data_IF_960511795504
#
_entry.id   IF_960511795504
#
_cell.length_a   1.000
_cell.length_b   1.000
_cell.length_c   1.000
_cell.angle_alpha   90.00
_cell.angle_beta   90.00
_cell.angle_gamma   90.00
#
_symmetry.space_group_name_H-M   'P 1'
#
loop_
_entity.id
_entity.type
_entity.pdbx_description
1 polymer ?
#
# COMPACT_ATOMS: atom_id res chain seq x y z
N UNK A 1 -1.65 -5.86 31.59
CA UNK A 1 -0.71 -5.79 30.62
C UNK A 1 -1.02 -6.56 28.98
N UNK A 2 -2.12 -5.88 28.54
CA UNK A 2 -2.50 -6.88 27.55
C UNK A 2 -1.72 -7.43 25.92
N UNK A 3 -1.16 -8.14 26.41
CA UNK A 3 -0.75 -8.84 24.67
C UNK A 3 -1.53 -8.83 23.83
N UNK A 4 -1.52 -7.88 22.80
CA UNK A 4 -2.37 -8.36 21.15
C UNK A 4 -2.08 -9.72 20.74
N UNK A 5 -2.21 -10.78 20.98
CA UNK A 5 -2.45 -11.75 20.22
C UNK A 5 -1.83 -11.97 19.27
N UNK A 6 -0.69 -11.71 18.76
CA UNK A 6 0.08 -12.04 17.54
C UNK A 6 -0.44 -13.14 16.76
N UNK A 7 -0.95 -12.74 15.37
CA UNK A 7 -1.80 -13.74 14.89
C UNK A 7 -0.53 -15.17 14.29
N UNK A 8 -0.12 -15.69 15.08
CA UNK A 8 1.02 -17.28 14.40
C UNK A 8 0.72 -17.62 13.32
N UNK A 9 -0.80 -17.43 12.45
CA UNK A 9 -0.73 -17.46 11.27
C UNK A 9 0.39 -16.98 10.05
N UNK A 10 1.30 -17.58 9.11
CA UNK A 10 1.89 -17.17 8.03
C UNK A 10 1.12 -16.87 7.24
N UNK A 11 0.51 -17.33 6.57
CA UNK A 11 -0.65 -17.17 5.29
C UNK A 11 -1.15 -15.86 5.47
N UNK A 12 -0.80 -15.34 4.81
CA UNK A 12 -1.43 -13.90 4.39
C UNK A 12 -2.43 -14.10 3.03
N UNK A 13 -4.19 -13.33 3.55
CA UNK A 13 -5.22 -13.37 2.81
C UNK A 13 -5.78 -11.71 2.83
N UNK A 14 -6.56 -11.67 2.31
CA UNK A 14 -7.19 -10.14 1.87
C UNK A 14 -7.82 -9.89 3.36
N UNK A 15 -7.92 -8.79 3.56
CA UNK A 15 -8.39 -8.13 5.29
C UNK A 15 -6.83 -7.74 6.22
N UNK A 16 -6.15 -8.99 5.92
CA UNK A 16 -4.97 -8.90 7.12
C UNK A 16 -4.23 -7.10 7.34
N UNK A 17 -4.13 -7.08 8.13
CA UNK A 17 -3.79 -5.95 9.02
C UNK A 17 -2.09 -6.25 9.28
N UNK A 18 -0.82 -6.29 8.86
CA UNK A 18 0.45 -6.55 9.38
C UNK A 18 1.30 -5.16 9.71
N UNK A 19 1.83 -5.27 10.54
CA UNK A 19 2.77 -4.09 11.84
C UNK A 19 4.24 -4.19 11.05
N UNK A 20 4.53 -2.80 11.03
CA UNK A 20 5.41 -2.29 10.26
C UNK A 20 6.41 -1.35 11.17
N UNK A 21 7.40 -2.13 11.75
CA UNK A 21 8.34 -1.13 12.68
C UNK A 21 9.15 -0.16 11.72
N UNK A 22 8.82 1.40 11.98
CA UNK A 22 10.00 2.37 11.82
C UNK A 22 10.47 2.69 13.10
N UNK A 23 11.70 3.42 12.66
CA UNK A 23 12.19 4.76 13.79
C UNK A 23 11.51 5.79 13.83
N UNK A 24 10.21 5.77 13.68
CA UNK A 24 9.09 6.99 14.30
C UNK A 24 7.94 6.73 14.97
N UNK A 25 8.26 4.77 15.03
CA UNK A 25 7.00 4.28 15.76
C UNK A 25 6.50 2.84 15.20
N UNK A 26 5.53 2.63 15.16
CA UNK A 26 4.41 1.17 15.11
C UNK A 26 3.76 2.23 13.81
N UNK A 27 3.41 1.23 12.32
CA UNK A 27 2.51 1.69 11.57
C UNK A 27 2.02 0.69 10.72
N UNK A 28 0.72 0.39 10.08
CA UNK A 28 0.38 -0.22 9.70
C UNK A 28 -0.02 -0.41 8.36
N UNK A 29 -0.05 -1.94 7.49
CA UNK A 29 -0.39 -1.67 6.63
C UNK A 29 -1.63 -2.78 6.32
N UNK A 30 -2.67 -3.08 5.84
CA UNK A 30 -4.18 -4.02 5.05
C UNK A 30 -3.43 -4.51 3.53
N UNK A 31 -3.86 -5.83 3.88
CA UNK A 31 -4.18 -6.59 2.68
C UNK A 31 -5.10 -6.22 2.01
N UNK A 32 -5.38 -5.67 0.81
CA UNK A 32 -6.74 -5.15 0.05
C UNK A 32 -7.10 -5.77 -0.91
N UNK A 33 -6.44 -6.39 -1.68
CA UNK A 33 -6.10 -7.47 -3.01
C UNK A 33 -5.42 -8.32 -2.76
N UNK A 34 -5.88 -9.10 -4.14
CA UNK A 34 -4.89 -10.58 -4.58
C UNK A 34 -4.86 -10.06 -6.04
N UNK A 35 -4.09 -10.28 -6.63
CA UNK A 35 -4.11 -10.10 -7.82
C UNK A 35 -3.02 -11.86 -9.10
N UNK A 36 -3.39 -12.26 -9.58
CA UNK A 36 -2.53 -13.59 -10.40
C UNK A 36 -1.05 -13.05 -10.45
N UNK A 37 -0.81 -12.14 -10.78
CA UNK A 37 0.41 -11.51 -11.86
C UNK A 37 1.46 -11.15 -10.31
N UNK A 38 0.17 -10.00 -9.61
CA UNK A 38 1.46 -8.99 -8.84
C UNK A 38 1.25 -9.52 -7.08
N UNK A 39 0.51 -10.82 -6.94
CA UNK A 39 0.42 -10.63 -5.86
C UNK A 39 -0.45 -10.42 -4.67
N UNK A 40 -0.25 -9.46 -4.07
CA UNK A 40 -0.77 -9.09 -2.83
C UNK A 40 -0.93 -7.41 -3.82
N UNK A 41 -1.79 -6.51 -2.63
CA UNK A 41 -1.89 -5.06 -3.18
C UNK A 41 -2.23 -4.94 -1.88
N UNK A 42 -1.33 -3.92 -1.30
CA UNK A 42 -1.39 -3.57 0.54
C UNK A 42 -1.82 -1.73 0.20
N UNK A 43 -2.33 -1.59 1.17
CA UNK A 43 -2.62 -0.27 1.47
C UNK A 43 -1.78 0.09 2.67
N UNK A 44 -1.17 1.55 2.99
CA UNK A 44 -0.20 1.52 3.90
C UNK A 44 -0.86 2.56 4.84
N UNK A 45 -0.61 2.89 5.82
CA UNK A 45 -1.32 3.87 6.53
C UNK A 45 -0.24 4.53 8.06
N UNK A 46 0.06 6.10 7.74
CA UNK A 46 1.40 6.05 8.42
C UNK A 46 1.42 6.57 9.71
N UNK A 47 0.24 6.71 10.26
CA UNK A 47 -0.06 6.98 11.61
C UNK A 47 0.67 6.26 12.48
N UNK A 48 1.60 6.70 13.33
CA UNK A 48 2.72 6.27 14.10
C UNK A 48 2.20 5.88 15.84
N UNK A 49 2.24 4.73 16.37
CA UNK A 49 1.96 4.32 17.52
C UNK A 49 3.31 3.82 18.15
N UNK A 50 2.99 4.57 19.86
CA UNK A 50 4.36 4.17 20.47
C UNK A 50 3.94 2.91 21.27
N UNK A 51 2.55 2.40 21.37
CA UNK A 51 2.23 0.91 21.20
C UNK A 51 1.43 0.47 20.58
N UNK A 52 0.78 -0.95 20.26
CA UNK A 52 -0.21 -1.39 19.72
C UNK A 52 -1.53 -0.78 19.62
N UNK A 53 -2.61 -0.58 19.00
CA UNK A 53 -3.79 -0.18 19.14
C UNK A 53 -4.42 -1.04 19.80
N UNK A 54 -5.54 -1.03 20.50
CA UNK A 54 -6.27 -2.03 20.63
C UNK A 54 -7.33 -2.20 19.69
N UNK A 55 -7.67 -1.86 18.52
CA UNK A 55 -8.25 -1.93 17.34
C UNK A 55 -8.10 -1.69 16.17
N UNK A 56 -8.30 -1.74 15.04
CA UNK A 56 -7.85 -1.45 14.25
C UNK A 56 -8.62 -0.56 12.79
N UNK A 57 -9.76 -0.94 12.91
CA UNK A 57 -10.98 -0.19 12.27
C UNK A 57 -10.66 1.60 12.20
N UNK A 58 -10.12 1.95 13.17
CA UNK A 58 -10.29 3.57 13.14
C UNK A 58 -8.81 3.58 11.93
N UNK A 59 -7.94 2.94 12.07
CA UNK A 59 -6.45 2.94 11.21
C UNK A 59 -6.88 2.81 10.09
N UNK A 60 -8.07 1.65 9.46
CA UNK A 60 -8.25 1.55 8.01
C UNK A 60 -9.19 2.17 7.97
N UNK A 61 -9.98 3.49 8.27
CA UNK A 61 -10.94 4.22 7.99
C UNK A 61 -10.02 5.02 7.45
N UNK A 62 -8.64 6.26 7.59
CA UNK A 62 -8.17 6.70 7.34
C UNK A 62 -7.51 6.52 6.02
N UNK A 63 -7.20 7.65 5.03
CA UNK A 63 -6.73 7.99 3.93
C UNK A 63 -5.72 7.03 3.79
N UNK A 64 -5.04 6.14 3.22
CA UNK A 64 -3.90 5.76 3.15
C UNK A 64 -2.54 6.48 2.73
N UNK A 65 -1.46 6.48 3.05
CA UNK A 65 -0.46 7.00 2.20
C UNK A 65 0.22 6.82 1.28
N UNK A 66 0.05 5.36 0.92
CA UNK A 66 -0.45 5.08 0.04
C UNK A 66 -0.37 3.17 -0.68
N UNK A 67 -0.70 3.00 -2.12
CA UNK A 67 -0.76 1.84 -1.92
C UNK A 67 -0.24 1.29 -3.12
N UNK A 68 0.04 -0.15 -2.97
CA UNK A 68 0.71 -0.63 -3.49
C UNK A 68 1.31 -2.20 -4.08
N UNK A 69 1.79 -2.61 -4.99
CA UNK A 69 1.95 -3.78 -4.95
C UNK A 69 2.92 -4.72 -4.27
N UNK A 70 2.95 -5.61 -3.79
CA UNK A 70 3.89 -6.28 -2.35
C UNK A 70 4.04 -7.43 -2.04
N UNK A 71 5.20 -7.95 -1.82
CA UNK A 71 5.27 -9.66 -1.58
C UNK A 71 5.33 -9.90 -0.03
N UNK A 72 4.15 -9.52 0.37
CA UNK A 72 4.00 -9.39 1.76
C UNK A 72 4.12 -10.85 2.43
N UNK A 73 3.35 -12.16 1.50
CA UNK A 73 3.74 -13.11 2.18
C UNK A 73 4.97 -13.71 2.55
N UNK A 74 6.02 -12.95 1.76
CA UNK A 74 7.74 -13.39 1.84
C UNK A 74 7.73 -12.70 3.30
N UNK A 75 7.91 -11.19 3.40
CA UNK A 75 7.81 -10.73 4.46
C UNK A 75 7.42 -11.13 5.62
N UNK A 76 5.75 -11.83 5.48
CA UNK A 76 5.36 -12.27 6.65
C UNK A 76 6.28 -13.47 7.17
N UNK A 77 6.55 -14.29 6.29
CA UNK A 77 7.27 -15.68 6.56
C UNK A 77 9.16 -15.52 7.04
N UNK A 78 9.19 -14.49 6.88
CA UNK A 78 10.87 -14.07 7.37
C UNK A 78 10.37 -13.11 8.73
N UNK A 79 9.09 -13.15 9.14
CA UNK A 79 9.42 -12.43 10.35
C UNK A 79 8.97 -11.06 10.64
N UNK A 80 9.51 -10.37 8.66
CA UNK A 80 9.77 -8.83 9.19
C UNK A 80 8.39 -7.59 9.28
N UNK A 81 7.26 -8.35 8.50
CA UNK A 81 5.71 -7.55 8.84
C UNK A 81 4.98 -8.53 9.26
N UNK A 82 4.86 -9.07 11.04
CA UNK A 82 3.67 -9.84 11.68
C UNK A 82 2.11 -9.57 11.40
N UNK A 83 1.23 -10.83 11.07
CA UNK A 83 0.17 -10.20 10.91
C UNK A 83 -0.71 -10.15 12.40
N UNK A 84 -1.13 -9.37 12.56
CA UNK A 84 -1.67 -8.55 14.03
C UNK A 84 -3.25 -8.82 13.81
N UNK A 85 -4.00 -8.50 12.86
CA UNK A 85 -5.50 -8.60 13.03
C UNK A 85 -6.19 -9.40 11.25
N UNK A 86 -7.32 -9.48 11.07
CA UNK A 86 -7.58 -9.65 10.14
C UNK A 86 -8.98 -8.86 9.60
N UNK A 87 -8.99 -7.79 9.63
CA UNK A 87 -10.21 -6.95 9.55
C UNK A 87 -10.79 -6.70 7.69
N UNK A 88 -12.28 -6.74 7.96
CA UNK A 88 -12.85 -6.14 6.55
C UNK A 88 -12.04 -4.70 5.66
N UNK A 89 -11.73 -5.33 4.56
CA UNK A 89 -11.50 -3.95 3.77
C UNK A 89 -12.50 -2.72 3.76
N UNK A 90 -12.09 -1.80 4.06
CA UNK A 90 -13.28 -0.72 4.16
C UNK A 90 -13.85 -0.03 2.67
N UNK A 91 -15.23 0.34 2.99
CA UNK A 91 -15.94 0.47 1.33
C UNK A 91 -14.75 1.45 0.30
N UNK A 92 -13.92 2.87 1.06
CA UNK A 92 -12.94 3.45 0.35
C UNK A 92 -11.89 2.31 -0.54
N UNK A 93 -11.41 1.35 -0.13
CA UNK A 93 -10.06 0.41 -0.47
C UNK A 93 -10.83 -1.05 -1.23
N UNK A 94 -11.94 -0.92 -1.15
CA UNK A 94 -12.63 -2.14 -1.89
C UNK A 94 -12.57 -2.37 -3.55
N UNK A 95 -12.47 -1.41 -4.06
CA UNK A 95 -12.28 -1.14 -5.58
C UNK A 95 -10.96 -1.70 -5.73
N UNK A 96 -10.87 -2.09 -6.96
CA UNK A 96 -9.18 -2.58 -7.04
C UNK A 96 -8.29 -1.08 -7.41
N UNK A 97 -7.29 -1.12 -7.15
CA UNK A 97 -6.79 0.33 -7.62
C UNK A 97 -6.29 1.10 -8.59
N UNK A 98 -6.53 1.75 -9.61
CA UNK A 98 -5.89 2.07 -10.87
C UNK A 98 -4.62 2.59 -10.60
N UNK A 99 -3.47 1.95 -11.03
CA UNK A 99 -2.32 2.37 -11.30
C UNK A 99 -2.17 3.15 -12.37
N UNK A 100 -0.82 3.96 -11.98
CA UNK A 100 -0.27 4.91 -13.17
C UNK A 100 1.47 4.75 -13.45
N UNK A 101 1.71 4.64 -14.87
CA UNK A 101 2.88 4.64 -14.69
C UNK A 101 3.49 6.04 -16.33
N UNK A 102 4.46 6.21 -16.04
CA UNK A 102 4.68 6.97 -17.17
C UNK A 102 6.19 6.79 -18.22
N UNK A 103 6.34 7.50 -19.31
CA UNK A 103 7.46 7.16 -20.07
C UNK A 103 8.71 7.80 -19.77
N UNK A 104 8.32 8.34 -18.52
CA UNK A 104 9.36 9.40 -18.10
C UNK A 104 9.81 10.50 -18.81
N UNK A 105 9.36 11.19 -19.88
CA UNK A 105 9.41 11.96 -20.41
C UNK A 105 8.44 13.36 -19.62
N UNK A 106 9.11 14.55 -20.19
CA UNK A 106 8.58 15.88 -19.65
C UNK A 106 7.79 16.43 -21.15
N UNK A 107 7.03 17.05 -19.96
CA UNK A 107 5.87 18.16 -21.28
C UNK A 107 5.58 17.56 -21.93
N UNK A 108 5.29 18.22 -23.52
CA UNK A 108 4.20 17.65 -25.15
C UNK A 108 4.23 16.32 -25.33
N UNK A 109 5.68 15.49 -24.98
CA UNK A 109 5.87 13.93 -24.65
C UNK A 109 5.35 13.44 -23.77
N UNK A 110 5.16 13.52 -22.39
CA UNK A 110 5.09 12.74 -21.54
C UNK A 110 3.61 12.29 -21.67
N UNK A 111 3.51 10.77 -22.16
CA UNK A 111 2.82 9.63 -22.20
C UNK A 111 2.39 8.46 -20.94
N UNK A 112 1.32 9.31 -19.99
CA UNK A 112 1.10 8.25 -18.84
C UNK A 112 0.01 6.99 -19.94
N UNK A 113 0.20 6.06 -18.70
CA UNK A 113 -0.34 4.55 -18.24
C UNK A 113 -1.27 4.52 -17.86
N UNK A 114 -2.23 3.95 -17.35
CA UNK A 114 -2.87 3.63 -16.74
C UNK A 114 -3.62 2.01 -16.71
N UNK A 115 -3.51 0.75 -15.28
CA UNK A 115 -3.86 -0.18 -15.42
C UNK A 115 -4.78 0.09 -14.35
N UNK A 116 -6.02 -0.76 -14.24
CA UNK A 116 -7.24 -1.01 -13.37
C UNK A 116 -6.89 -2.65 -12.77
N UNK A 117 -5.94 -3.25 -12.56
CA UNK A 117 -5.68 -4.50 -12.51
C UNK A 117 -6.37 -5.67 -13.87
N UNK A 118 -7.40 -5.11 -14.74
CA UNK A 118 -7.57 -6.14 -16.33
C UNK A 118 -6.75 -4.80 -16.78
N UNK A 119 -7.73 -4.01 -17.26
CA UNK A 119 -7.81 -3.45 -18.56
C UNK A 119 -6.36 -2.09 -17.98
N UNK A 120 -5.41 -1.86 -19.51
CA UNK A 120 -4.54 -0.39 -19.47
C UNK A 120 -5.10 0.23 -20.92
N UNK A 121 -5.02 1.66 -20.36
CA UNK A 121 -4.90 2.67 -21.15
C UNK A 121 -3.98 3.66 -21.37
N UNK A 122 -3.90 4.27 -22.31
CA UNK A 122 -2.86 4.97 -22.39
C UNK A 122 -3.56 6.89 -22.53
N UNK A 123 -3.05 8.00 -22.03
CA UNK A 123 -3.67 9.12 -22.04
C UNK A 123 -2.31 10.28 -22.66
N UNK A 124 -2.76 11.17 -23.68
CA UNK A 124 -1.81 12.22 -23.77
C UNK A 124 -1.98 13.39 -23.72
N UNK A 125 -1.88 13.45 -22.17
CA UNK A 125 -2.68 14.88 -21.77
C UNK A 125 -2.04 15.11 -20.20
N UNK A 126 -2.08 16.01 -19.51
CA UNK A 126 -1.77 16.52 -18.16
C UNK A 126 -2.68 15.68 -17.24
N UNK A 127 -2.15 14.45 -16.15
CA UNK A 127 -3.33 14.54 -15.60
C UNK A 127 -3.85 15.31 -14.55
N UNK A 128 -5.62 14.63 -14.81
CA UNK A 128 -6.43 15.41 -13.74
C UNK A 128 -5.93 15.39 -12.46
N UNK A 129 -6.77 15.98 -11.06
CA UNK A 129 -6.05 16.17 -9.65
C UNK A 129 -6.84 14.57 -8.84
N UNK A 130 -7.58 14.02 -9.67
CA UNK A 130 -7.33 12.94 -9.41
C UNK A 130 -6.98 11.43 -9.64
N UNK A 131 -6.69 12.10 -11.40
CA UNK A 131 -5.37 10.96 -11.43
C UNK A 131 -3.71 10.89 -11.02
N UNK A 132 -3.75 12.09 -10.39
CA UNK A 132 -2.53 12.31 -9.65
C UNK A 132 -2.14 11.44 -8.29
N UNK A 133 -3.34 11.05 -8.15
CA UNK A 133 -3.36 10.38 -6.48
C UNK A 133 -3.59 8.95 -6.99
N UNK A 134 -3.90 8.66 -8.51
CA UNK A 134 -3.27 7.28 -8.95
C UNK A 134 -2.18 6.42 -8.17
N UNK A 135 -2.03 5.25 -7.69
CA UNK A 135 -0.43 4.92 -7.18
C UNK A 135 0.46 4.46 -8.30
N UNK A 136 1.72 4.92 -8.06
CA UNK A 136 2.56 4.23 -8.89
C UNK A 136 2.73 3.05 -9.27
N UNK A 137 2.49 2.37 -10.46
CA UNK A 137 3.10 0.72 -10.48
C UNK A 137 2.54 0.20 -11.91
N UNK A 138 2.07 -0.93 -11.74
CA UNK A 138 2.78 -1.71 -10.29
C UNK A 138 4.06 -1.77 -10.40
N UNK A 139 4.63 -2.23 -9.28
CA UNK A 139 5.62 -2.26 -8.84
C UNK A 139 6.00 -3.19 -7.48
N UNK A 140 7.13 -4.08 -7.36
CA UNK A 140 7.43 -4.73 -6.47
C UNK A 140 8.12 -4.44 -5.29
N UNK A 141 8.45 -3.38 -4.68
CA UNK A 141 9.24 -2.59 -3.39
C UNK A 141 10.00 -3.84 -2.61
N UNK A 142 10.81 -3.50 -2.45
CA UNK A 142 11.66 -4.33 -1.19
C UNK A 142 11.25 -4.31 0.18
N UNK A 143 11.44 -4.71 1.24
CA UNK A 143 10.43 -4.65 2.53
C UNK A 143 11.58 -3.15 2.79
N UNK A 144 12.65 -3.04 3.00
CA UNK A 144 13.45 -2.28 2.77
C UNK A 144 12.87 -0.58 1.91
N UNK A 145 12.97 -0.77 1.12
CA UNK A 145 12.08 0.44 0.56
C UNK A 145 10.68 0.93 0.98
N UNK A 146 10.03 -0.51 1.43
CA UNK A 146 8.77 0.08 1.79
C UNK A 146 8.60 0.70 3.15
N UNK A 147 9.97 0.53 3.80
CA UNK A 147 9.98 1.26 5.15
C UNK A 147 10.56 2.66 4.99
N UNK A 148 11.42 3.17 4.12
CA UNK A 148 12.08 4.15 3.53
C UNK A 148 11.30 5.34 2.94
N UNK A 149 9.70 4.68 2.19
CA UNK A 149 9.07 5.38 1.52
C UNK A 149 8.20 5.95 2.83
N UNK A 150 7.79 4.69 3.96
CA UNK A 150 7.13 5.91 5.00
C UNK A 150 7.46 6.72 5.45
N UNK A 151 9.03 6.50 5.93
CA UNK A 151 9.69 7.43 6.84
C UNK A 151 10.18 8.80 5.74
N UNK A 152 10.11 8.32 4.97
CA UNK A 152 10.59 9.92 4.18
C UNK A 152 8.97 10.33 3.60
N UNK A 153 7.73 10.18 3.79
CA UNK A 153 6.55 10.76 4.00
C UNK A 153 6.33 10.89 2.44
N UNK A 154 6.58 9.50 1.83
CA UNK A 154 6.41 9.48 0.49
C UNK A 154 4.26 10.14 0.29
N UNK A 155 4.47 10.50 -0.98
CA UNK A 155 3.24 10.75 -1.48
C UNK A 155 3.22 10.93 -3.02
N UNK A 156 2.27 10.29 -3.61
CA UNK A 156 2.09 9.71 -5.22
C UNK A 156 1.47 11.36 -5.64
N UNK A 157 0.91 11.93 -4.86
CA UNK A 157 1.11 13.55 -5.28
C UNK A 157 2.11 14.31 -5.35
N UNK A 158 3.31 14.13 -4.98
CA UNK A 158 4.63 14.75 -4.87
C UNK A 158 5.24 14.01 -5.36
N UNK A 159 5.49 13.35 -5.72
CA UNK A 159 6.61 12.25 -6.49
C UNK A 159 5.72 11.94 -8.03
N UNK A 160 4.95 12.69 -8.37
CA UNK A 160 5.25 12.70 -9.88
C UNK A 160 5.88 13.82 -10.64
N UNK A 161 6.47 13.59 -11.62
CA UNK A 161 7.75 13.86 -12.39
C UNK A 161 7.00 15.73 -12.79
#
# INVERSE_FOLDING_TARGET
MDKIAMSNRKTVKVGDIFQILTSEGICYGQVTHTHPKWKFIVAIFREFFPKPPKGFTEIIAQEPQFITTFLIQDAVRQGLFPLVANVAVPEHLAAFPTFRSTNNLKGDETMWFFWSGETQWKVHRPLTEEEKKYPRGPSLPSAPLLVDMIEKDYRVERDYV
#
